data_IF_651501919141
#
_entry.id   IF_651501919141
#
_cell.length_a   1.000
_cell.length_b   1.000
_cell.length_c   1.000
_cell.angle_alpha   90.00
_cell.angle_beta   90.00
_cell.angle_gamma   90.00
#
_symmetry.space_group_name_H-M   'P 1'
#
loop_
_entity.id
_entity.type
_entity.pdbx_description
1 polymer ?
#
# COMPACT_ATOMS: atom_id res chain seq x y z
N UNK A 1 -18.28 -0.35 4.76
CA UNK A 1 -18.63 0.78 5.73
C UNK A 1 -18.83 1.69 4.94
N UNK A 2 -19.39 2.97 5.54
CA UNK A 2 -19.83 4.21 4.61
C UNK A 2 -18.00 4.53 4.59
N UNK A 3 -17.80 5.37 3.73
CA UNK A 3 -16.62 5.71 2.78
C UNK A 3 -15.79 6.58 3.48
N UNK A 4 -16.75 7.65 4.49
CA UNK A 4 -16.14 8.71 5.22
C UNK A 4 -15.51 7.64 6.84
N UNK A 5 -16.29 6.79 7.00
CA UNK A 5 -15.66 5.53 8.02
C UNK A 5 -14.93 4.95 7.75
N UNK A 6 -14.47 4.32 6.48
CA UNK A 6 -13.33 3.88 6.11
C UNK A 6 -12.36 4.44 6.04
N UNK A 7 -12.37 6.01 5.68
CA UNK A 7 -11.22 6.79 5.70
C UNK A 7 -10.77 6.71 7.11
N UNK A 8 -11.95 7.24 8.01
CA UNK A 8 -11.37 7.25 9.17
C UNK A 8 -10.44 6.02 9.95
N UNK A 9 -11.52 4.70 10.06
CA UNK A 9 -10.88 3.28 10.43
C UNK A 9 -9.23 3.02 10.26
N UNK A 10 -8.90 3.65 8.74
CA UNK A 10 -7.80 3.37 7.97
C UNK A 10 -6.36 3.86 8.68
N UNK A 11 -5.88 2.36 9.03
CA UNK A 11 -4.65 3.28 10.01
C UNK A 11 -3.48 1.94 9.58
N UNK A 12 -2.38 2.19 10.00
CA UNK A 12 -1.39 1.30 9.54
C UNK A 12 -1.34 -0.24 10.85
N UNK A 13 -1.34 -1.63 9.89
CA UNK A 13 -1.36 -2.40 11.11
C UNK A 13 0.00 -3.56 10.35
N UNK A 14 0.52 -3.74 11.42
CA UNK A 14 1.84 -4.74 11.35
C UNK A 14 2.00 -5.84 12.09
N UNK A 15 1.16 -6.05 12.72
CA UNK A 15 0.75 -7.43 13.95
C UNK A 15 -0.66 -7.58 13.38
N UNK A 16 -0.24 -8.94 12.51
CA UNK A 16 -1.14 -9.63 11.68
C UNK A 16 -1.90 -11.10 12.62
N UNK A 17 -3.32 -11.47 12.45
CA UNK A 17 -3.69 -12.80 12.34
C UNK A 17 -3.14 -13.41 11.32
N UNK A 18 -3.19 -14.92 12.20
CA UNK A 18 -2.97 -15.91 11.03
C UNK A 18 -4.02 -16.13 9.82
N UNK A 19 -4.56 -15.57 9.99
CA UNK A 19 -6.55 -15.76 9.07
C UNK A 19 -6.16 -15.45 7.41
N UNK A 20 -5.93 -16.39 6.54
CA UNK A 20 -5.73 -16.04 5.04
C UNK A 20 -7.16 -14.77 4.56
N UNK A 21 -6.26 -14.06 4.05
CA UNK A 21 -7.23 -13.25 2.82
C UNK A 21 -7.54 -13.82 1.78
N UNK A 22 -9.13 -13.51 1.40
CA UNK A 22 -9.71 -14.13 0.17
C UNK A 22 -9.23 -13.70 -1.20
N UNK A 23 -8.78 -14.69 -2.21
CA UNK A 23 -8.40 -14.03 -3.32
C UNK A 23 -9.78 -12.96 -3.38
N UNK A 24 -11.03 -12.59 -3.43
CA UNK A 24 -12.21 -11.99 -3.99
C UNK A 24 -11.64 -10.82 -2.82
N UNK A 25 -11.72 -10.66 -1.83
CA UNK A 25 -11.04 -9.62 -1.29
C UNK A 25 -9.69 -9.19 -1.88
N UNK A 26 -8.66 -9.45 -2.33
CA UNK A 26 -7.32 -9.31 -2.52
C UNK A 26 -7.42 -8.63 -4.45
N UNK A 27 -8.38 -9.06 -4.65
CA UNK A 27 -9.55 -8.55 -5.90
C UNK A 27 -9.69 -7.28 -6.07
N UNK A 28 -10.20 -7.49 -5.21
CA UNK A 28 -11.30 -5.78 -4.65
C UNK A 28 -10.17 -4.99 -4.23
N UNK A 29 -9.71 -4.94 -3.62
CA UNK A 29 -8.12 -3.98 -3.20
C UNK A 29 -7.42 -3.58 -3.57
N UNK A 30 -6.94 -4.53 -4.74
CA UNK A 30 -6.16 -4.32 -5.95
C UNK A 30 -6.81 -3.64 -7.21
N UNK A 31 -8.09 -3.69 -7.31
CA UNK A 31 -9.19 -3.08 -8.21
C UNK A 31 -9.44 -1.66 -7.94
N UNK A 32 -9.06 -0.87 -6.43
CA UNK A 32 -9.54 -0.15 -5.78
C UNK A 32 -8.23 0.98 -6.16
N UNK A 33 -7.38 0.11 -6.04
CA UNK A 33 -5.89 0.99 -6.68
C UNK A 33 -6.09 0.90 -8.18
N UNK A 34 -5.73 -0.14 -9.05
CA UNK A 34 -6.63 0.38 -10.29
C UNK A 34 -7.38 1.64 -11.05
N UNK A 35 -8.09 1.51 -10.36
CA UNK A 35 -8.87 2.52 -10.03
C UNK A 35 -8.67 4.14 -10.31
N UNK A 36 -7.45 4.14 -9.15
CA UNK A 36 -7.21 5.20 -8.81
C UNK A 36 -7.19 6.50 -10.37
N UNK A 37 -7.03 7.76 -10.27
CA UNK A 37 -6.77 8.64 -10.95
C UNK A 37 -5.32 8.82 -11.31
N UNK A 38 -4.59 9.07 -12.89
CA UNK A 38 -3.24 9.25 -13.18
C UNK A 38 -3.05 10.08 -13.74
N UNK A 39 -2.37 11.06 -14.27
CA UNK A 39 -1.99 12.32 -14.81
C UNK A 39 -1.80 11.42 -16.27
N UNK A 40 -2.67 12.22 -16.80
CA UNK A 40 -3.17 11.99 -18.34
C UNK A 40 -3.66 10.80 -18.62
N UNK A 41 -4.21 10.18 -17.10
CA UNK A 41 -4.37 8.70 -17.73
C UNK A 41 -3.60 7.65 -17.91
N UNK A 42 -2.11 7.95 -17.08
CA UNK A 42 -1.15 7.09 -17.96
C UNK A 42 -0.97 6.28 -17.42
N UNK A 43 -1.54 5.83 -16.06
CA UNK A 43 -1.72 4.55 -14.99
C UNK A 43 -0.35 3.70 -15.18
N UNK A 44 0.90 4.10 -15.06
CA UNK A 44 2.11 3.50 -15.07
C UNK A 44 2.02 2.79 -13.59
N UNK A 45 1.48 2.49 -13.20
CA UNK A 45 1.23 1.26 -12.08
C UNK A 45 1.70 0.03 -12.37
N UNK A 46 2.27 -0.65 -11.77
CA UNK A 46 1.89 -2.81 -11.87
C UNK A 46 1.72 -3.34 -10.17
N UNK A 47 1.02 -3.84 -10.13
CA UNK A 47 1.14 -4.47 -8.87
C UNK A 47 1.39 -6.32 -9.01
N UNK A 48 1.94 -6.42 -8.36
CA UNK A 48 2.31 -7.80 -8.31
C UNK A 48 1.61 -7.95 -6.41
N UNK A 49 1.03 -9.13 -6.59
CA UNK A 49 0.23 -10.07 -5.40
C UNK A 49 0.84 -11.47 -4.88
N UNK A 50 0.99 -10.98 -3.34
CA UNK A 50 2.23 -12.01 -3.33
C UNK A 50 1.60 -12.89 -2.15
N UNK A 51 0.78 -14.41 -1.74
CA UNK A 51 0.64 -15.15 -1.14
C UNK A 51 1.25 -15.98 -0.53
N UNK A 52 2.30 -16.27 -0.90
CA UNK A 52 3.35 -17.23 -0.60
C UNK A 52 4.29 -17.39 0.43
N UNK A 53 3.85 -17.90 1.69
CA UNK A 53 4.69 -17.48 2.76
C UNK A 53 6.03 -17.35 2.92
N UNK A 54 6.78 -18.27 1.53
CA UNK A 54 8.23 -18.18 1.68
C UNK A 54 8.89 -17.09 0.77
N UNK A 55 7.93 -16.56 -0.15
CA UNK A 55 7.75 -15.36 -0.48
C UNK A 55 7.77 -14.16 0.14
N UNK A 56 6.99 -14.05 1.04
CA UNK A 56 6.69 -12.95 2.23
C UNK A 56 7.99 -13.07 2.87
N UNK A 57 8.52 -13.96 3.06
CA UNK A 57 9.46 -13.99 4.25
C UNK A 57 10.57 -13.13 3.66
N UNK A 58 11.14 -13.78 1.95
CA UNK A 58 11.90 -13.07 1.45
C UNK A 58 11.94 -11.65 1.02
N UNK A 59 10.84 -10.95 0.83
CA UNK A 59 10.43 -9.70 0.66
C UNK A 59 10.48 -9.08 2.19
N UNK A 60 10.08 -9.45 3.25
CA UNK A 60 10.79 -9.20 4.33
C UNK A 60 12.24 -8.32 4.77
N UNK A 61 12.76 -9.15 4.42
CA UNK A 61 14.56 -9.05 4.00
C UNK A 61 14.66 -7.43 3.67
N UNK A 62 14.14 -7.24 2.34
CA UNK A 62 14.54 -6.29 1.29
C UNK A 62 15.13 -5.06 2.05
N UNK A 63 14.10 -4.80 3.60
CA UNK A 63 14.39 -3.16 3.80
C UNK A 63 14.38 -3.50 5.38
N UNK A 64 15.04 -2.75 6.47
CA UNK A 64 15.05 -2.74 7.80
C UNK A 64 13.40 -2.30 8.11
N UNK A 65 12.66 -2.04 7.38
CA UNK A 65 11.32 -1.69 7.87
C UNK A 65 10.31 -2.62 7.29
N UNK A 66 10.72 -3.70 6.64
CA UNK A 66 9.29 -4.86 6.01
C UNK A 66 9.47 -5.78 7.04
N UNK A 67 10.25 -6.09 8.00
CA UNK A 67 9.78 -7.05 8.83
C UNK A 67 8.52 -7.97 9.06
N UNK A 68 7.35 -6.90 9.06
CA UNK A 68 6.00 -6.64 9.13
C UNK A 68 5.79 -8.22 8.16
N UNK A 69 5.93 -7.60 7.09
CA UNK A 69 5.61 -8.62 5.41
C UNK A 69 6.06 -10.16 5.73
N UNK A 70 6.48 -10.46 6.67
CA UNK A 70 6.79 -12.43 6.72
C UNK A 70 5.46 -12.44 7.89
N UNK A 71 4.58 -11.94 8.53
CA UNK A 71 3.19 -12.23 9.00
C UNK A 71 2.30 -11.90 8.66
N UNK A 72 2.32 -11.06 7.52
CA UNK A 72 1.09 -10.50 6.58
C UNK A 72 0.44 -11.86 6.15
N UNK A 73 -1.37 -11.63 5.97
CA UNK A 73 -1.58 -12.74 5.04
C UNK A 73 -1.28 -12.76 3.48
N UNK A 74 -1.06 -11.25 2.96
CA UNK A 74 -0.41 -10.97 1.59
C UNK A 74 0.40 -10.10 1.25
N UNK A 75 1.00 -9.68 0.28
CA UNK A 75 1.80 -8.31 0.17
C UNK A 75 1.65 -8.00 -1.13
N UNK A 76 1.50 -6.60 -1.86
CA UNK A 76 1.11 -5.87 -2.64
C UNK A 76 2.48 -5.26 -2.95
N UNK A 77 3.12 -5.90 -4.28
CA UNK A 77 4.28 -4.93 -4.27
C UNK A 77 3.69 -3.87 -5.56
N UNK A 78 4.20 -2.54 -5.13
CA UNK A 78 3.70 -1.61 -6.14
C UNK A 78 5.32 -1.17 -6.82
N UNK A 79 4.84 -1.24 -8.05
CA UNK A 79 6.04 -1.24 -9.01
C UNK A 79 5.52 -0.27 -9.78
N UNK A 80 6.28 0.46 -10.57
CA UNK A 80 6.36 1.13 -11.45
C UNK A 80 7.65 1.22 -12.64
N UNK A 81 7.83 1.61 -13.63
CA UNK A 81 8.57 1.73 -14.64
C UNK A 81 9.92 2.76 -14.59
N UNK A 82 11.35 2.58 -14.67
CA UNK A 82 12.18 3.43 -14.34
C UNK A 82 11.67 4.72 -15.44
N UNK A 83 11.57 5.40 -14.64
CA UNK A 83 11.45 7.11 -15.33
C UNK A 83 12.29 7.50 -16.11
N UNK A 84 11.99 8.61 -17.17
CA UNK A 84 13.27 8.51 -17.72
C UNK A 84 13.77 10.11 -17.48
N UNK A 85 12.85 10.80 -16.94
CA UNK A 85 13.06 12.09 -15.79
C UNK A 85 12.46 12.49 -14.80
N UNK A 86 13.33 13.48 -13.68
CA UNK A 86 12.29 13.86 -12.49
C UNK A 86 10.81 14.32 -11.83
N UNK A 87 10.43 14.90 -13.44
CA UNK A 87 8.72 15.59 -13.54
C UNK A 87 8.32 14.08 -13.69
N UNK A 88 8.36 13.31 -14.78
CA UNK A 88 7.56 12.25 -14.77
C UNK A 88 7.59 11.08 -13.09
N UNK A 89 8.81 10.63 -12.98
CA UNK A 89 8.78 10.50 -11.57
C UNK A 89 7.83 11.06 -10.83
N UNK A 90 8.01 11.78 -10.65
CA UNK A 90 7.29 12.81 -8.93
C UNK A 90 5.80 12.69 -9.16
N UNK A 91 5.51 12.80 -10.69
CA UNK A 91 3.96 12.45 -11.51
C UNK A 91 3.75 10.76 -10.74
N UNK A 92 4.47 10.06 -11.28
CA UNK A 92 4.30 8.74 -11.07
C UNK A 92 4.13 8.26 -9.61
N UNK A 93 4.99 8.62 -8.69
CA UNK A 93 4.82 8.36 -7.40
C UNK A 93 4.03 9.34 -6.74
N UNK A 94 2.88 10.06 -7.51
CA UNK A 94 1.84 10.82 -6.74
C UNK A 94 0.61 9.85 -6.96
N UNK A 95 0.61 9.18 -8.07
CA UNK A 95 -0.13 8.86 -8.82
C UNK A 95 -0.64 7.30 -8.17
N UNK A 96 0.76 6.96 -7.94
CA UNK A 96 0.94 5.76 -7.24
C UNK A 96 0.74 5.74 -5.79
N UNK A 97 1.03 6.64 -5.19
CA UNK A 97 0.04 7.30 -3.83
C UNK A 97 -1.41 7.22 -3.95
N UNK A 98 -2.17 7.79 -4.59
CA UNK A 98 -3.73 7.89 -4.75
C UNK A 98 -3.66 6.02 -4.87
N UNK A 99 -3.44 5.52 -5.62
CA UNK A 99 -3.39 4.30 -5.79
C UNK A 99 -3.28 3.27 -4.67
N UNK A 100 -2.35 3.64 -3.97
CA UNK A 100 -2.00 2.90 -2.92
C UNK A 100 -2.72 3.51 -1.68
N UNK A 101 -3.60 4.59 -1.42
CA UNK A 101 -4.39 4.92 -0.15
C UNK A 101 -5.94 4.57 -0.66
N UNK A 102 -6.59 4.23 -2.08
CA UNK A 102 -7.55 3.63 -2.92
C UNK A 102 -7.70 2.25 -2.25
N UNK A 103 -6.37 1.48 -2.21
CA UNK A 103 -6.08 0.23 -1.63
C UNK A 103 -6.42 0.15 -0.28
N UNK A 104 -5.62 1.21 0.91
CA UNK A 104 -5.79 0.78 1.97
C UNK A 104 -7.00 1.25 2.49
N UNK A 105 -7.93 2.29 1.52
CA UNK A 105 -9.61 2.46 2.51
C UNK A 105 -9.86 1.17 1.93
N UNK A 106 -9.77 0.51 0.64
CA UNK A 106 -10.98 -0.30 0.18
C UNK A 106 -10.39 -1.54 1.39
N UNK A 107 -9.00 -1.65 1.75
CA UNK A 107 -8.90 -2.62 3.01
C UNK A 107 -9.59 -2.43 4.11
N UNK A 108 -9.52 -1.27 4.71
CA UNK A 108 -10.22 -0.93 5.55
C UNK A 108 -11.99 -1.31 5.71
N UNK A 109 -12.80 -0.86 4.60
CA UNK A 109 -14.07 -1.08 4.75
C UNK A 109 -14.12 -2.74 5.16
N UNK A 110 -13.34 -3.31 4.41
CA UNK A 110 -13.40 -5.26 4.14
C UNK A 110 -12.69 -5.39 5.76
N UNK A 111 -12.66 -4.62 6.73
CA UNK A 111 -11.85 -5.20 7.72
C UNK A 111 -10.44 -5.31 8.19
N UNK A 112 -9.68 -5.45 6.55
CA UNK A 112 -8.77 -5.18 6.41
C UNK A 112 -7.43 -4.43 7.05
N UNK A 113 -6.50 -4.80 7.44
CA UNK A 113 -5.32 -4.24 7.57
C UNK A 113 -4.23 -3.90 6.95
N UNK A 114 -3.79 -2.78 6.44
CA UNK A 114 -2.40 -2.43 5.72
C UNK A 114 -1.42 -1.76 5.99
N UNK A 115 -0.42 -1.75 5.84
CA UNK A 115 1.01 -1.37 6.11
C UNK A 115 2.10 -1.41 5.37
N UNK A 116 2.65 0.02 4.79
CA UNK A 116 3.56 0.30 3.76
C UNK A 116 5.12 -0.36 4.49
N UNK A 117 5.78 -0.69 3.37
CA UNK A 117 7.49 -0.64 4.12
C UNK A 117 8.04 -0.14 2.38
N UNK A 118 8.94 0.81 2.59
CA UNK A 118 10.31 0.75 1.24
C UNK A 118 10.98 -0.38 1.02
N UNK A 119 11.05 -0.28 0.10
CA UNK A 119 12.48 -1.59 -0.79
C UNK A 119 13.90 -0.71 -0.50
N UNK A 120 14.43 -1.24 -0.10
CA UNK A 120 15.99 -1.12 -0.16
C UNK A 120 16.90 -1.63 -0.74
N UNK A 121 16.81 -2.42 -1.09
CA UNK A 121 17.26 -3.75 -1.45
C UNK A 121 16.76 -4.10 -3.00
N UNK A 122 16.64 -3.30 -4.04
CA UNK A 122 16.10 -3.39 -5.23
C UNK A 122 15.89 -4.58 -6.25
N UNK A 123 17.65 -5.19 -6.13
CA UNK A 123 18.06 -6.45 -6.82
C UNK A 123 17.68 -7.57 -6.11
N UNK A 124 17.46 -7.76 -4.68
CA UNK A 124 16.40 -8.84 -4.33
C UNK A 124 15.03 -8.78 -4.57
N UNK A 125 14.43 -7.82 -4.56
CA UNK A 125 12.97 -7.35 -4.41
C UNK A 125 12.80 -8.08 -6.14
N UNK A 126 13.40 -7.29 -6.89
CA UNK A 126 13.30 -7.85 -8.62
C UNK A 126 13.22 -9.26 -8.70
N UNK A 127 14.36 -9.55 -8.16
CA UNK A 127 14.82 -11.34 -8.29
C UNK A 127 13.41 -12.14 -7.62
N UNK A 128 13.00 -11.51 -6.27
CA UNK A 128 11.92 -12.54 -5.54
C UNK A 128 10.75 -12.47 -6.54
N UNK A 129 10.18 -11.58 -6.91
CA UNK A 129 9.36 -10.87 -8.14
C UNK A 129 9.12 -11.16 -9.24
N UNK A 130 10.28 -11.59 -9.71
CA UNK A 130 10.64 -11.29 -11.29
C UNK A 130 10.19 -10.34 -11.86
N UNK A 131 10.60 -9.18 -11.41
CA UNK A 131 10.20 -7.69 -11.88
C UNK A 131 11.15 -7.44 -13.07
N UNK A 132 11.04 -7.03 -14.20
CA UNK A 132 12.20 -6.55 -14.95
C UNK A 132 12.79 -5.40 -14.86
N UNK A 133 13.98 -5.32 -14.98
CA UNK A 133 14.96 -4.55 -14.85
C UNK A 133 15.28 -2.44 -15.25
N UNK A 134 14.14 -2.80 -16.15
CA UNK A 134 13.51 -1.30 -16.47
C UNK A 134 12.37 -0.61 -15.64
N UNK A 135 12.07 -1.75 -14.19
CA UNK A 135 11.07 -1.74 -13.19
C UNK A 135 11.42 -1.10 -11.99
N UNK A 136 11.09 -0.48 -10.84
CA UNK A 136 11.56 -0.48 -9.86
C UNK A 136 10.23 -1.13 -8.55
N UNK A 137 10.84 -1.81 -7.74
CA UNK A 137 9.61 -1.74 -6.77
C UNK A 137 9.69 -0.81 -5.85
N UNK A 138 8.58 0.07 -5.67
CA UNK A 138 8.74 1.21 -5.07
C UNK A 138 8.62 0.93 -3.60
N UNK A 139 7.52 0.20 -3.29
CA UNK A 139 7.11 -0.44 -1.76
C UNK A 139 6.25 -1.48 -2.04
N UNK A 140 6.32 -2.10 -0.46
CA UNK A 140 5.60 -3.16 -0.44
C UNK A 140 4.35 -2.79 0.81
N UNK A 141 3.31 -3.44 0.10
CA UNK A 141 2.02 -3.22 0.81
C UNK A 141 1.45 -4.43 1.59
N UNK A 142 1.60 -4.43 3.03
CA UNK A 142 1.43 -5.85 3.77
C UNK A 142 0.13 -5.71 3.83
N UNK A 143 -0.87 -7.17 4.27
CA UNK A 143 -2.09 -7.12 4.04
C UNK A 143 -2.43 -8.00 4.74
N UNK A 144 -3.23 -7.87 5.65
CA UNK A 144 -4.09 -9.18 6.71
C UNK A 144 -4.88 -8.58 7.87
N UNK A 145 -5.53 -9.47 8.46
CA UNK A 145 -6.48 -9.51 9.88
C UNK A 145 -5.73 -8.82 10.80
N UNK A 146 -6.38 -7.36 11.34
CA UNK A 146 -5.31 -7.02 12.66
C UNK A 146 -5.30 -7.66 13.91
N UNK A 147 -4.17 -8.33 14.44
CA UNK A 147 -4.13 -9.20 15.99
C UNK A 147 -4.45 -8.21 16.91
N UNK A 148 -4.16 -7.28 17.29
CA UNK A 148 -4.69 -6.42 18.14
C UNK A 148 -5.58 -5.64 18.19
N UNK A 149 -6.43 -4.38 17.36
CA UNK A 149 -7.78 -4.49 17.43
C UNK A 149 -8.55 -4.73 15.91
N UNK A 150 -9.55 -4.57 15.77
CA UNK A 150 -10.73 -4.10 14.68
C UNK A 150 -10.11 -2.75 14.02
N UNK A 151 -10.60 -2.88 13.05
CA UNK A 151 -10.76 -1.45 12.97
C UNK A 151 -12.04 -0.32 12.89
N UNK A 152 -11.55 -0.06 12.93
CA UNK A 152 -13.04 1.02 13.74
C UNK A 152 -12.77 2.93 13.31
N UNK A 153 -14.07 3.36 13.20
CA UNK A 153 -13.31 4.65 13.39
C UNK A 153 -12.46 5.49 14.05
N UNK A 154 -11.56 6.08 14.23
CA UNK A 154 -11.05 7.08 15.45
C UNK A 154 -11.55 8.48 15.32
N UNK A 155 -12.16 8.66 16.92
CA UNK A 155 -12.62 9.84 17.27
C UNK A 155 -11.88 10.62 17.42
N UNK A 156 -10.40 10.33 17.99
CA UNK A 156 -9.62 10.84 18.07
C UNK A 156 -7.90 11.02 17.56
N UNK A 157 -7.94 11.41 16.03
CA UNK A 157 -6.89 10.81 15.51
C UNK A 157 -5.63 11.76 15.96
N UNK A 158 -4.28 11.53 15.98
CA UNK A 158 -3.08 12.02 16.25
C UNK A 158 -3.09 13.03 14.22
N UNK A 159 -3.43 14.12 14.27
CA UNK A 159 -3.07 14.69 13.06
C UNK A 159 -2.91 16.37 13.69
N UNK A 160 -2.34 16.87 13.05
CA UNK A 160 -1.98 18.64 13.05
C UNK A 160 -3.45 19.17 13.35
N UNK A 161 -3.74 19.80 14.00
CA UNK A 161 -5.07 21.19 13.72
C UNK A 161 -4.96 21.36 12.41
N UNK A 162 -6.50 21.22 12.38
CA UNK A 162 -6.59 22.20 10.27
C UNK A 162 -6.65 23.25 10.29
N UNK A 163 -6.53 23.78 11.21
CA UNK A 163 -5.79 25.53 11.25
C UNK A 163 -4.70 25.54 10.79
N UNK A 164 -3.64 24.89 10.48
CA UNK A 164 -2.41 24.87 10.46
C UNK A 164 -1.91 23.77 9.36
N UNK A 165 -3.13 23.25 8.36
CA UNK A 165 -2.84 22.69 7.07
C UNK A 165 -3.75 23.10 6.06
N UNK A 166 -4.97 23.54 6.81
CA UNK A 166 -6.16 24.18 5.89
C UNK A 166 -6.13 25.65 5.84
N UNK A 167 -5.60 26.09 4.62
CA UNK A 167 -5.38 27.42 4.61
C UNK A 167 -6.45 28.47 3.38
N UNK A 168 -7.43 29.03 3.44
CA UNK A 168 -8.56 29.78 2.47
C UNK A 168 -7.84 30.93 1.90
N UNK A 169 -7.72 30.85 0.63
CA UNK A 169 -7.09 31.83 -0.39
C UNK A 169 -6.22 31.87 -0.65
N UNK A 170 -5.28 32.12 0.87
CA UNK A 170 -3.42 32.30 0.35
C UNK A 170 -3.24 31.67 2.06
N UNK A 171 -1.61 31.63 2.08
CA UNK A 171 -0.90 31.15 3.27
C UNK A 171 -1.08 31.78 4.35
#
# INVERSE_FOLDING_TARGET
>A
METWDAIRARRNVRAYRPDPVTAEDLDRITEAGRRAPSASNRQHWDFVVVTDPDQLRALSGVWRGAGHIAGAAAAIALVLPTAEDERTRLLDYYDLGQATYAMAVAAADLGIGTAHSSVGDQDAARKILGVPADHEVTFLLGVGYPADRPLRPIANPNRRPAAEVVHHGHW
#
